data_IF_633498220959
#
_entry.id   IF_633498220959
#
_cell.length_a   1.000
_cell.length_b   1.000
_cell.length_c   1.000
_cell.angle_alpha   90.00
_cell.angle_beta   90.00
_cell.angle_gamma   90.00
#
_symmetry.space_group_name_H-M   'P 1'
#
loop_
_entity.id
_entity.type
_entity.pdbx_description
1 polymer ?
#
# COMPACT_ATOMS: atom_id res chain seq x y z
N UNK A 1 -0.27 9.97 -19.42
CA UNK A 1 1.03 9.52 -18.73
C UNK A 1 0.86 8.49 -17.73
N UNK A 2 0.02 9.06 -17.06
CA UNK A 2 -0.20 8.58 -15.64
C UNK A 2 -1.73 6.93 -15.65
N UNK A 3 -2.80 6.86 -16.63
CA UNK A 3 -3.51 6.45 -16.55
C UNK A 3 -3.44 4.88 -17.29
N UNK A 4 -2.64 4.76 -18.16
CA UNK A 4 -1.99 3.33 -18.43
C UNK A 4 -1.28 2.74 -17.28
N UNK A 5 -0.86 3.41 -16.56
CA UNK A 5 0.19 2.71 -15.61
C UNK A 5 -0.45 2.25 -14.25
N UNK A 6 -2.03 2.76 -14.05
CA UNK A 6 -2.75 2.57 -13.19
C UNK A 6 -2.65 0.88 -12.38
N UNK A 7 -3.20 0.13 -13.67
CA UNK A 7 -3.48 -1.29 -13.08
C UNK A 7 -2.12 -1.60 -12.60
N UNK A 8 -0.90 -1.51 -12.95
CA UNK A 8 0.21 -2.06 -13.10
C UNK A 8 0.70 -1.10 -11.32
N UNK A 9 0.25 0.27 -11.47
CA UNK A 9 0.81 0.80 -9.93
C UNK A 9 -0.32 -0.07 -8.64
N UNK A 10 -1.48 -0.80 -9.21
CA UNK A 10 -2.89 -1.41 -8.17
C UNK A 10 -1.76 -2.71 -8.14
N UNK A 11 -1.71 -3.33 -9.04
CA UNK A 11 -1.00 -4.35 -8.76
C UNK A 11 0.47 -4.49 -7.85
N UNK A 12 1.39 -3.76 -7.93
CA UNK A 12 2.33 -3.60 -6.87
C UNK A 12 2.18 -3.25 -5.48
N UNK A 13 1.11 -2.19 -5.43
CA UNK A 13 0.72 -2.10 -3.92
C UNK A 13 0.12 -3.28 -3.57
N UNK A 14 -0.67 -4.51 -4.20
CA UNK A 14 -1.10 -5.28 -3.41
C UNK A 14 -0.37 -6.27 -3.54
N UNK A 15 0.84 -6.17 -4.10
CA UNK A 15 2.20 -7.58 -4.12
C UNK A 15 2.40 -7.07 -3.00
N UNK A 16 3.32 -5.37 -2.38
CA UNK A 16 4.31 -5.34 -1.42
C UNK A 16 3.45 -5.05 -0.34
N UNK A 17 1.77 -5.01 -0.25
CA UNK A 17 0.82 -5.33 0.67
C UNK A 17 0.67 -6.69 1.35
N UNK A 18 0.62 -7.16 0.52
CA UNK A 18 0.68 -9.05 1.00
C UNK A 18 2.03 -9.42 1.43
N UNK A 19 3.13 -8.82 1.34
CA UNK A 19 4.42 -9.48 1.35
C UNK A 19 4.15 -8.77 2.77
N UNK A 20 4.28 -7.74 3.55
CA UNK A 20 4.35 -7.13 4.61
C UNK A 20 3.18 -7.85 5.44
N UNK A 21 1.86 -8.33 5.32
CA UNK A 21 0.82 -9.40 5.57
C UNK A 21 1.19 -10.28 6.04
N UNK A 22 2.00 -11.17 4.85
CA UNK A 22 2.75 -12.59 5.50
C UNK A 22 3.66 -12.33 6.04
N UNK A 23 4.93 -11.21 6.44
CA UNK A 23 5.69 -11.12 7.35
C UNK A 23 5.52 -11.47 8.43
N UNK A 24 4.12 -10.18 8.73
CA UNK A 24 3.66 -10.16 10.10
C UNK A 24 2.50 -11.11 11.12
N UNK A 25 2.13 -11.91 9.90
CA UNK A 25 1.57 -13.03 10.39
C UNK A 25 2.44 -13.84 11.28
N UNK A 26 3.49 -14.18 11.43
CA UNK A 26 4.00 -15.07 11.84
C UNK A 26 4.69 -14.45 13.09
N UNK A 27 4.73 -13.16 13.24
CA UNK A 27 5.06 -12.00 13.82
C UNK A 27 4.13 -11.20 15.23
N UNK A 28 4.65 -11.58 16.40
CA UNK A 28 4.22 -10.55 17.56
C UNK A 28 4.83 -8.96 17.53
N UNK A 29 4.09 -7.71 18.38
CA UNK A 29 4.37 -6.83 18.21
C UNK A 29 5.86 -6.73 18.57
N UNK A 30 6.00 -7.57 19.75
CA UNK A 30 7.59 -7.39 20.56
C UNK A 30 8.40 -8.40 20.08
N UNK A 31 8.62 -9.58 18.82
CA UNK A 31 9.33 -10.08 17.89
C UNK A 31 9.42 -8.98 16.71
N UNK A 32 8.45 -8.18 16.47
CA UNK A 32 8.97 -6.80 15.26
C UNK A 32 9.46 -5.86 15.82
N UNK A 33 9.65 -5.28 16.60
CA UNK A 33 10.09 -4.71 17.83
C UNK A 33 11.94 -4.54 17.96
N UNK A 34 12.04 -6.34 17.97
CA UNK A 34 13.41 -6.36 18.38
C UNK A 34 13.97 -6.75 16.86
N UNK A 35 13.44 -6.89 15.76
CA UNK A 35 13.91 -7.63 14.50
C UNK A 35 14.08 -6.29 13.69
N UNK A 36 14.90 -5.52 13.87
CA UNK A 36 15.51 -4.69 12.43
C UNK A 36 15.43 -5.29 11.30
N UNK A 37 15.73 -5.90 10.72
CA UNK A 37 15.60 -6.83 9.63
C UNK A 37 14.27 -6.65 8.87
N UNK A 38 13.16 -7.33 9.62
CA UNK A 38 11.85 -6.96 9.81
C UNK A 38 11.34 -5.37 9.55
N UNK A 39 11.41 -4.79 10.28
CA UNK A 39 11.79 -2.97 10.47
C UNK A 39 11.91 -2.45 8.99
N UNK A 40 13.29 -2.70 8.65
CA UNK A 40 13.57 -2.73 7.48
C UNK A 40 12.41 -2.98 6.41
N UNK A 41 12.42 -3.94 6.04
CA UNK A 41 11.94 -4.57 5.57
C UNK A 41 10.33 -3.60 5.13
N UNK A 42 9.85 -4.24 6.33
CA UNK A 42 8.17 -3.52 6.49
C UNK A 42 8.46 -1.88 5.65
N UNK A 43 8.99 -1.07 6.43
CA UNK A 43 9.57 0.56 6.22
C UNK A 43 9.31 0.67 4.78
N UNK A 44 10.42 0.13 4.16
CA UNK A 44 10.58 0.35 2.68
C UNK A 44 9.37 0.01 2.01
N UNK A 45 8.27 -1.63 2.35
CA UNK A 45 7.67 -1.34 1.29
C UNK A 45 6.45 -0.65 1.70
N UNK A 46 6.03 0.18 2.95
CA UNK A 46 5.38 1.10 2.93
C UNK A 46 5.54 2.54 2.23
N UNK A 47 6.72 2.80 2.39
CA UNK A 47 7.16 3.66 1.29
C UNK A 47 6.88 3.06 -0.42
N UNK A 48 7.14 2.10 -0.47
CA UNK A 48 6.77 1.72 -2.10
C UNK A 48 5.44 1.97 -2.53
N UNK A 49 4.44 1.51 -1.40
CA UNK A 49 2.92 1.57 -1.57
C UNK A 49 2.86 3.41 -1.61
N UNK A 50 3.20 3.99 -0.67
CA UNK A 50 2.84 5.23 -0.84
C UNK A 50 3.01 6.35 -2.26
N UNK A 51 4.53 5.46 -2.30
CA UNK A 51 4.63 6.02 -3.73
C UNK A 51 4.19 5.27 -4.90
N UNK A 52 3.30 4.00 -5.06
CA UNK A 52 2.71 3.64 -5.95
C UNK A 52 1.30 4.34 -6.00
N UNK A 53 0.52 4.82 -5.21
CA UNK A 53 0.00 5.56 -4.41
C UNK A 53 -0.49 7.17 -5.31
N UNK A 54 0.77 7.91 -4.64
CA UNK A 54 1.06 8.91 -5.12
C UNK A 54 1.05 9.03 -6.87
N UNK A 55 1.11 8.06 -7.05
CA UNK A 55 1.55 8.18 -8.92
C UNK A 55 -0.10 7.16 -9.47
N UNK A 56 -1.03 7.10 -8.59
CA UNK A 56 -2.47 6.90 -9.22
C UNK A 56 -2.79 8.21 -9.59
N UNK A 57 -3.33 7.67 -11.28
CA UNK A 57 -4.44 9.01 -11.32
C UNK A 57 -5.49 9.66 -10.60
N UNK A 58 -5.54 11.22 -11.35
CA UNK A 58 -6.56 11.57 -10.40
C UNK A 58 -7.94 11.00 -10.99
N UNK A 59 -8.36 10.60 -11.90
CA UNK A 59 -9.30 9.99 -12.34
C UNK A 59 -9.85 8.51 -11.94
N UNK A 60 -8.90 7.49 -11.39
CA UNK A 60 -8.87 6.55 -10.68
C UNK A 60 -9.12 6.41 -8.84
N UNK A 61 -8.49 8.24 -8.32
CA UNK A 61 -8.79 8.52 -7.28
C UNK A 61 -10.08 8.68 -6.82
N UNK A 62 -11.10 9.96 -8.08
CA UNK A 62 -12.28 10.41 -8.07
C UNK A 62 -13.19 9.16 -8.33
N UNK A 63 -12.50 7.77 -8.97
CA UNK A 63 -13.75 7.14 -8.67
C UNK A 63 -13.80 6.35 -7.56
N UNK A 64 -12.74 6.05 -6.81
CA UNK A 64 -12.57 4.69 -5.90
C UNK A 64 -12.62 6.08 -4.18
N UNK A 65 -13.41 6.97 -4.07
CA UNK A 65 -13.42 7.92 -2.89
C UNK A 65 -12.87 7.31 -1.49
N UNK A 66 -13.67 6.26 -1.55
CA UNK A 66 -13.92 5.12 -0.34
C UNK A 66 -11.76 4.96 -0.14
N UNK A 67 -11.26 4.82 -0.62
CA UNK A 67 -9.97 4.34 -0.40
C UNK A 67 -8.75 5.82 0.27
N UNK A 68 -8.14 5.96 1.39
CA UNK A 68 -7.86 7.39 1.67
C UNK A 68 -6.63 7.33 0.91
N UNK A 69 -6.79 7.60 0.12
CA UNK A 69 -5.40 8.03 -1.27
C UNK A 69 -4.44 8.94 -0.65
N UNK A 70 -5.33 9.85 0.22
CA UNK A 70 -4.15 11.03 0.15
C UNK A 70 -3.30 10.74 1.53
N UNK A 71 -3.71 10.16 2.55
CA UNK A 71 -3.10 9.68 3.73
C UNK A 71 -2.02 8.92 3.37
N UNK A 72 -2.63 7.87 2.86
CA UNK A 72 -1.63 6.54 2.18
C UNK A 72 -0.44 7.31 1.64
N UNK A 73 -0.93 8.63 0.85
CA UNK A 73 0.31 8.98 -0.12
C UNK A 73 1.30 9.78 1.14
N UNK A 74 0.52 10.54 2.44
CA UNK A 74 1.11 11.24 2.92
C UNK A 74 1.80 10.68 4.15
N UNK A 75 1.80 8.79 4.67
CA UNK A 75 2.45 7.83 4.97
C UNK A 75 3.80 7.87 4.92
N UNK A 76 4.43 7.86 3.22
CA UNK A 76 5.54 7.94 2.75
C UNK A 76 6.43 9.61 3.24
N UNK A 77 5.77 10.28 3.07
CA UNK A 77 6.58 12.04 3.70
C UNK A 77 6.77 11.49 4.72
N UNK A 78 6.13 10.88 5.95
CA UNK A 78 6.46 10.68 7.13
C UNK A 78 7.28 10.21 6.99
N UNK A 79 7.30 8.35 6.91
CA UNK A 79 8.55 7.80 6.81
C UNK A 79 10.03 8.13 6.01
N UNK A 80 10.11 9.31 5.10
CA UNK A 80 10.84 9.58 4.36
C UNK A 80 11.54 10.71 5.03
N UNK A 81 10.84 11.47 5.83
CA UNK A 81 10.95 12.70 6.54
C UNK A 81 11.93 12.33 7.94
N UNK A 82 11.22 11.47 9.11
CA UNK A 82 11.62 11.06 9.78
C UNK A 82 12.30 10.10 10.37
N UNK A 83 12.54 9.35 9.23
CA UNK A 83 13.93 8.34 8.83
C UNK A 83 14.94 7.93 9.84
N UNK A 84 15.38 8.83 11.08
CA UNK A 84 15.69 9.05 11.95
C UNK A 84 15.35 8.76 13.11
N UNK A 85 14.29 8.76 13.17
CA UNK A 85 13.05 8.52 14.78
C UNK A 85 11.40 8.68 13.75
N UNK A 86 11.44 6.98 13.16
CA UNK A 86 10.24 6.58 12.49
C UNK A 86 9.77 6.46 13.78
N UNK A 87 8.67 6.77 13.75
CA UNK A 87 7.75 5.96 15.15
C UNK A 87 7.54 4.58 14.38
N UNK A 88 8.24 3.54 15.55
CA UNK A 88 8.11 2.03 15.28
C UNK A 88 6.78 1.37 15.57
N UNK A 89 6.18 2.17 16.54
CA UNK A 89 4.01 2.08 16.81
C UNK A 89 3.64 2.17 15.74
N UNK A 90 3.82 3.62 15.33
CA UNK A 90 2.89 4.15 14.24
C UNK A 90 3.15 2.97 12.91
N UNK A 91 4.72 2.44 12.49
CA UNK A 91 4.58 1.34 11.74
C UNK A 91 4.02 0.34 11.68
N UNK A 92 3.79 -0.55 13.04
CA UNK A 92 3.10 -1.90 13.23
C UNK A 92 1.94 -1.12 12.84
N UNK A 93 1.13 -0.12 14.04
CA UNK A 93 -0.12 -0.09 13.52
C UNK A 93 -0.23 0.11 12.16
N UNK A 94 -0.19 0.54 11.64
CA UNK A 94 -0.03 1.20 9.75
C UNK A 94 -0.14 -0.34 9.24
N UNK A 95 0.80 -1.37 9.67
CA UNK A 95 1.38 -2.51 8.43
C UNK A 95 0.03 -3.48 9.42
N UNK A 96 -0.55 -3.68 10.63
CA UNK A 96 -1.25 -4.49 11.01
C UNK A 96 -2.97 -3.98 10.96
N UNK A 97 -3.12 -3.13 10.70
CA UNK A 97 -4.54 -2.21 10.66
C UNK A 97 -4.82 -2.09 9.32
N UNK A 98 -4.02 -1.07 8.70
CA UNK A 98 -4.38 -0.15 7.66
C UNK A 98 -3.92 -1.15 6.08
N UNK A 99 -2.92 -1.68 6.52
CA UNK A 99 -2.68 -2.71 4.99
C UNK A 99 -3.42 -3.26 4.78
N UNK A 100 -3.91 -4.20 5.65
CA UNK A 100 -5.49 -5.24 4.98
C UNK A 100 -6.40 -4.66 4.57
N UNK A 101 -6.61 -3.58 5.14
CA UNK A 101 -7.51 -3.01 4.50
C UNK A 101 -7.22 -2.27 3.28
N UNK A 102 -6.16 -1.78 2.76
CA UNK A 102 -6.09 -1.52 1.79
C UNK A 102 -5.94 -2.41 0.80
N UNK A 103 -5.32 -3.21 1.36
CA UNK A 103 -4.86 -4.66 0.30
C UNK A 103 -6.53 -5.35 -0.38
N UNK A 104 -7.27 -5.34 0.65
CA UNK A 104 -8.88 -5.97 0.22
C UNK A 104 -9.53 -4.78 -0.99
N UNK A 105 -9.09 -3.14 -0.49
CA UNK A 105 -9.89 -2.46 -1.32
C UNK A 105 -9.15 -2.36 -2.70
N UNK A 106 -7.93 -2.26 -3.01
CA UNK A 106 -7.13 -2.50 -4.19
C UNK A 106 -7.03 -3.69 -5.16
N UNK A 107 -7.41 -4.98 -4.13
CA UNK A 107 -8.37 -6.50 -4.69
C UNK A 107 -9.70 -6.24 -5.18
N UNK A 108 -10.20 -5.69 -4.89
CA UNK A 108 -11.74 -5.14 -5.23
C UNK A 108 -11.64 -4.07 -7.21
N UNK A 109 -10.80 -3.06 -6.67
CA UNK A 109 -10.56 -2.23 -7.66
C UNK A 109 -9.61 -3.15 -9.08
N UNK A 110 -8.50 -3.81 -8.75
CA UNK A 110 -7.95 -4.26 -9.60
C UNK A 110 -8.73 -5.29 -10.46
N UNK A 111 -9.83 -6.23 -10.02
CA UNK A 111 -10.87 -7.07 -10.49
C UNK A 111 -11.78 -6.33 -10.89
N UNK A 112 -12.49 -5.14 -10.59
CA UNK A 112 -13.23 -4.45 -11.18
C UNK A 112 -12.95 -3.74 -12.52
N UNK A 113 -11.09 -3.31 -12.70
CA UNK A 113 -11.00 -2.99 -14.06
C UNK A 113 -10.72 -4.08 -14.83
N UNK A 114 -10.20 -5.21 -14.34
CA UNK A 114 -10.50 -6.48 -15.51
C UNK A 114 -11.52 -7.03 -16.15
N UNK A 115 -13.02 -6.71 -15.09
CA UNK A 115 -14.44 -6.82 -16.03
C UNK A 115 -14.44 -6.05 -16.78
N UNK A 116 -13.97 -4.72 -16.98
CA UNK A 116 -14.13 -3.84 -17.67
C UNK A 116 -13.85 -3.88 -19.13
N UNK A 117 -11.96 -4.16 -18.87
CA UNK A 117 -11.61 -4.70 -20.04
C UNK A 117 -12.31 -5.61 -21.23
N UNK A 118 -12.78 -6.71 -20.86
CA UNK A 118 -12.76 -7.91 -21.33
C UNK A 118 -14.46 -7.66 -22.06
N UNK A 119 -15.20 -6.59 -21.84
CA UNK A 119 -16.46 -6.11 -22.52
C UNK A 119 -16.46 -5.23 -23.67
N UNK A 120 -15.36 -4.42 -23.83
CA UNK A 120 -15.39 -3.59 -24.74
C UNK A 120 -14.38 -4.26 -26.26
N UNK A 121 -14.58 -5.86 -26.45
CA UNK A 121 -14.14 -6.25 -27.58
C UNK A 121 -15.63 -6.78 -28.24
N UNK A 122 -16.35 -5.85 -28.73
CA UNK A 122 -17.73 -6.45 -29.28
C UNK A 122 -17.59 -5.33 -30.45
#
# INVERSE_FOLDING_TARGET
MKEKGDKYRLIHILDYAREISEWLSDSTKESFFANKQLQSAVIRNLEVIGEAVKNVSDSLREKYTEVLWKDIAGMRDMLIHEYFDVDLEEVWETSTEDIPVLTEQIAIIVSGIGLSDQNNNG
#
